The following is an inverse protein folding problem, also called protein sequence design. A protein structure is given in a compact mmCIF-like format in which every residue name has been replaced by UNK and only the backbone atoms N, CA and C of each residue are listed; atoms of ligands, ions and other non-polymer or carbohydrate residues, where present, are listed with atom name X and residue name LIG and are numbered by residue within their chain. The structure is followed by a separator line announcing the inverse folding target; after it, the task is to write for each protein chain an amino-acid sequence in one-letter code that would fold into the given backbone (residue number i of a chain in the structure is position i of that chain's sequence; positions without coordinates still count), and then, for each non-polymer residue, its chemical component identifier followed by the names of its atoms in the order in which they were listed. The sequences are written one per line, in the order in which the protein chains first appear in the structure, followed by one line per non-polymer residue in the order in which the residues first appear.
data_IF_461265674133
#
_entry.id   IF_461265674133
#
_cell.length_a   1.000
_cell.length_b   1.000
_cell.length_c   1.000
_cell.angle_alpha   90.00
_cell.angle_beta   90.00
_cell.angle_gamma   90.00
#
_symmetry.space_group_name_H-M   'P 1'
#
loop_
_entity.id
_entity.type
_entity.pdbx_description
1 polymer ?
#
# COMPACT_ATOMS: atom_id res chain seq x y z
N UNK A 1 9.86 26.16 7.38
CA UNK A 1 8.59 26.26 6.87
C UNK A 1 7.23 25.65 7.78
N UNK A 2 6.32 26.39 7.62
CA UNK A 2 5.51 25.84 8.46
C UNK A 2 4.20 24.94 7.37
N UNK A 3 3.84 24.24 7.66
CA UNK A 3 2.78 23.97 6.32
C UNK A 3 1.58 24.40 7.19
N UNK A 4 0.85 25.35 6.44
CA UNK A 4 -0.72 25.39 7.09
C UNK A 4 -1.99 24.50 6.72
N UNK A 5 -2.02 24.06 7.72
CA UNK A 5 -2.86 22.73 7.94
C UNK A 5 -4.28 22.81 6.68
N UNK A 6 -4.38 23.61 6.34
CA UNK A 6 -5.74 24.04 5.17
C UNK A 6 -5.45 24.06 4.25
N UNK A 7 -3.84 23.63 3.82
CA UNK A 7 -3.36 22.96 2.66
C UNK A 7 -3.37 21.22 2.35
N UNK A 8 -3.21 20.60 3.08
CA UNK A 8 -3.41 19.15 3.76
C UNK A 8 -4.69 18.68 2.84
N UNK A 9 -5.13 17.92 1.87
CA UNK A 9 -6.06 17.04 1.17
C UNK A 9 -6.60 16.35 2.22
N UNK A 10 -8.27 16.89 3.30
CA UNK A 10 -8.24 15.80 4.01
C UNK A 10 -9.38 14.96 3.65
N UNK A 11 -9.73 13.56 4.08
CA UNK A 11 -10.73 12.64 3.45
C UNK A 11 -12.34 13.18 4.40
N UNK A 12 -13.64 13.94 3.97
CA UNK A 12 -14.62 14.50 4.81
C UNK A 12 -15.68 13.85 4.65
N UNK A 13 -16.60 13.67 5.37
CA UNK A 13 -17.84 13.46 5.88
C UNK A 13 -18.33 12.14 5.02
N UNK A 14 -18.98 11.41 4.17
CA UNK A 14 -19.43 9.63 4.14
C UNK A 14 -18.12 9.30 3.62
N UNK A 15 -17.11 9.78 2.65
CA UNK A 15 -15.73 8.94 2.65
C UNK A 15 -14.92 8.54 3.37
N UNK A 16 -14.47 9.41 4.46
CA UNK A 16 -13.69 9.29 5.32
C UNK A 16 -14.43 8.22 6.35
N UNK A 17 -15.74 8.45 6.31
CA UNK A 17 -16.25 7.09 7.48
C UNK A 17 -16.48 5.76 6.30
N UNK A 18 -16.56 5.66 5.31
CA UNK A 18 -16.42 4.88 4.74
C UNK A 18 -15.16 4.16 4.21
N UNK A 19 -13.96 5.24 4.39
CA UNK A 19 -12.52 4.93 4.37
C UNK A 19 -12.13 3.50 5.73
N UNK A 20 -12.80 4.53 6.85
CA UNK A 20 -12.25 3.89 8.23
C UNK A 20 -13.06 2.53 8.47
N UNK A 21 -14.73 2.29 8.01
CA UNK A 21 -15.45 0.96 8.37
C UNK A 21 -14.62 0.10 7.28
N UNK A 22 -14.15 0.64 6.20
CA UNK A 22 -13.27 -0.12 5.11
C UNK A 22 -12.15 -0.95 5.65
N UNK A 23 -11.53 0.22 6.33
CA UNK A 23 -9.90 -0.42 6.88
C UNK A 23 -10.37 -1.64 8.52
N UNK A 24 -11.07 -1.36 9.07
CA UNK A 24 -11.55 -2.04 10.27
C UNK A 24 -11.96 -3.64 9.53
N UNK A 25 -13.01 -3.60 8.29
CA UNK A 25 -13.63 -4.53 7.93
C UNK A 25 -11.67 -5.69 7.59
N UNK A 26 -10.80 -4.62 7.20
CA UNK A 26 -10.07 -5.28 6.45
C UNK A 26 -8.63 -5.58 7.27
N UNK A 27 -8.75 -5.17 8.62
CA UNK A 27 -7.89 -5.52 9.90
C UNK A 27 -8.24 -6.68 10.54
N UNK A 28 -9.32 -7.21 10.43
CA UNK A 28 -10.17 -8.40 11.08
C UNK A 28 -9.60 -9.77 10.05
N UNK A 29 -9.44 -9.07 8.88
CA UNK A 29 -8.82 -10.45 7.53
C UNK A 29 -7.19 -10.82 7.56
N UNK A 30 -7.29 -12.58 7.74
CA UNK A 30 -6.15 -12.84 7.54
C UNK A 30 -5.31 -12.00 6.47
N UNK A 31 -3.72 -12.00 7.21
CA UNK A 31 -2.56 -10.98 5.76
C UNK A 31 -2.57 -12.42 4.47
N UNK A 32 -2.57 -11.81 3.45
CA UNK A 32 -2.55 -12.36 2.67
C UNK A 32 -1.26 -12.84 2.76
N UNK A 33 -0.84 -14.36 1.99
CA UNK A 33 0.93 -14.58 2.03
C UNK A 33 0.77 -15.66 0.51
N UNK A 34 2.21 -15.23 0.32
CA UNK A 34 2.77 -15.32 -1.06
C UNK A 34 2.94 -17.07 -0.94
N UNK A 35 2.30 -18.05 -2.09
CA UNK A 35 2.56 -19.37 -2.16
C UNK A 35 4.00 -19.50 -2.64
N UNK A 36 4.82 -20.51 -2.36
CA UNK A 36 6.03 -20.28 -2.78
C UNK A 36 6.60 -20.26 -3.74
N UNK A 37 5.22 -20.67 -4.80
CA UNK A 37 5.70 -20.17 -6.53
C UNK A 37 5.46 -18.88 -6.77
N UNK A 38 5.03 -18.02 -6.16
CA UNK A 38 4.63 -16.52 -6.60
C UNK A 38 5.85 -15.94 -5.35
N UNK A 39 5.84 -16.22 -4.21
CA UNK A 39 7.46 -15.93 -3.56
C UNK A 39 8.98 -15.95 -4.95
N UNK A 40 9.11 -17.46 -5.45
CA UNK A 40 9.98 -17.78 -5.92
C UNK A 40 10.47 -17.11 -7.25
N UNK A 41 8.93 -16.64 -8.11
CA UNK A 41 8.71 -15.88 -9.29
C UNK A 41 9.16 -14.04 -8.99
N UNK A 42 8.89 -13.84 -7.53
CA UNK A 42 8.91 -12.58 -7.26
C UNK A 42 10.19 -12.25 -6.65
N UNK A 43 11.20 -12.87 -6.18
CA UNK A 43 12.94 -12.83 -5.86
C UNK A 43 13.52 -13.04 -7.21
N UNK A 44 12.91 -13.47 -8.68
CA UNK A 44 13.98 -13.70 -9.61
C UNK A 44 13.88 -12.20 -10.35
N UNK A 45 12.51 -11.48 -10.62
CA UNK A 45 11.99 -9.94 -10.30
C UNK A 45 12.95 -9.00 -9.57
N UNK A 46 13.01 -8.96 -8.73
CA UNK A 46 13.64 -8.42 -7.62
C UNK A 46 15.26 -8.02 -7.82
N UNK A 47 15.86 -9.39 -8.28
CA UNK A 47 17.35 -9.91 -8.64
C UNK A 47 17.91 -9.07 -9.86
N UNK A 48 16.97 -8.95 -10.75
CA UNK A 48 16.73 -8.39 -12.09
C UNK A 48 16.74 -6.99 -11.61
N UNK A 49 15.51 -6.64 -10.92
CA UNK A 49 15.21 -4.89 -10.73
C UNK A 49 16.71 -4.45 -10.36
N UNK A 50 17.39 -5.39 -9.25
CA UNK A 50 18.74 -4.17 -8.69
C UNK A 50 19.66 -4.44 -9.49
N UNK A 51 19.70 -4.92 -10.41
CA UNK A 51 20.70 -4.87 -11.92
C UNK A 51 20.19 -4.06 -12.61
N UNK A 52 19.18 -3.57 -13.16
CA UNK A 52 19.03 -2.34 -13.96
C UNK A 52 19.06 -1.31 -13.53
N UNK A 53 19.72 -0.48 -14.57
CA UNK A 53 19.84 0.73 -14.72
C UNK A 53 18.88 1.80 -15.60
N UNK A 54 18.26 2.87 -14.91
CA UNK A 54 18.08 3.85 -16.21
C UNK A 54 19.34 4.60 -16.98
N UNK A 55 19.10 4.67 -18.31
CA UNK A 55 20.08 5.05 -19.40
C UNK A 55 19.70 6.65 -18.50
#
# INVERSE_FOLDING_TARGET
MAITIKNIPVLEGATAEDFVRSADKNAVKATPRLSATAKKRLQKVLEKSRSFRFN
#
